data_IF_212950290241
#
_entry.id   IF_212950290241
#
_cell.length_a   1.000
_cell.length_b   1.000
_cell.length_c   1.000
_cell.angle_alpha   90.00
_cell.angle_beta   90.00
_cell.angle_gamma   90.00
#
_symmetry.space_group_name_H-M   'P 1'
#
loop_
_entity.id
_entity.type
_entity.pdbx_description
1 polymer ?
#
# COMPACT_ATOMS: atom_id res chain seq x y z
N UNK A 1 -14.15 2.78 -49.22
CA UNK A 1 -13.30 3.59 -49.39
C UNK A 1 -13.93 5.37 -49.55
N UNK A 2 -13.55 5.99 -48.22
CA UNK A 2 -13.99 7.71 -48.78
C UNK A 2 -13.48 8.38 -47.13
N UNK A 3 -12.05 9.03 -47.87
CA UNK A 3 -11.29 9.31 -46.26
C UNK A 3 -12.23 10.69 -46.67
N UNK A 4 -12.09 11.63 -45.31
CA UNK A 4 -12.05 13.15 -45.74
C UNK A 4 -11.21 13.54 -44.00
N UNK A 5 -10.10 14.36 -44.63
CA UNK A 5 -9.62 14.86 -43.43
C UNK A 5 -10.04 16.44 -43.06
N UNK A 6 -9.74 16.91 -42.10
CA UNK A 6 -10.23 18.31 -41.87
C UNK A 6 -8.86 18.23 -40.67
N UNK A 7 -8.25 19.24 -41.25
CA UNK A 7 -6.91 19.89 -39.81
C UNK A 7 -7.79 20.83 -40.06
N UNK A 8 -7.83 21.52 -38.92
CA UNK A 8 -7.88 23.67 -38.97
C UNK A 8 -7.16 24.03 -38.33
N UNK A 9 -6.30 24.33 -38.76
CA UNK A 9 -4.78 25.08 -38.64
C UNK A 9 -5.18 27.11 -38.33
N UNK A 10 -4.82 27.59 -37.17
CA UNK A 10 -5.08 29.18 -37.39
C UNK A 10 -4.08 29.68 -36.32
N UNK A 11 -3.02 30.14 -36.90
CA UNK A 11 -2.20 30.98 -36.30
C UNK A 11 -3.22 32.41 -35.79
N UNK A 12 -2.95 33.22 -34.41
CA UNK A 12 -3.20 34.24 -34.12
C UNK A 12 -1.96 34.73 -33.69
N UNK A 13 -1.60 35.59 -34.22
CA UNK A 13 -0.27 36.33 -33.89
C UNK A 13 -0.36 37.60 -33.61
N UNK A 14 0.31 38.52 -32.47
CA UNK A 14 0.17 39.66 -32.00
C UNK A 14 -0.63 40.40 -31.39
N UNK A 15 -0.18 41.36 -30.18
CA UNK A 15 0.83 42.33 -29.61
C UNK A 15 1.06 42.08 -28.24
N UNK A 16 2.68 42.58 -27.50
CA UNK A 16 2.57 43.32 -26.90
C UNK A 16 4.09 42.83 -26.20
N UNK A 17 5.64 44.10 -26.68
CA UNK A 17 6.87 43.92 -25.88
C UNK A 17 6.55 44.64 -24.51
N UNK A 18 7.27 43.80 -23.31
CA UNK A 18 7.14 44.76 -22.09
C UNK A 18 8.88 43.94 -22.01
N UNK A 19 10.03 44.81 -22.09
CA UNK A 19 11.45 44.87 -21.38
C UNK A 19 11.20 45.19 -20.08
N UNK A 20 11.51 43.95 -19.41
CA UNK A 20 11.26 44.37 -17.87
C UNK A 20 12.83 43.83 -17.06
N UNK A 21 13.88 44.30 -16.94
CA UNK A 21 14.80 44.04 -16.14
C UNK A 21 15.24 42.75 -15.63
N UNK A 22 16.06 42.34 -16.16
CA UNK A 22 17.57 41.50 -15.72
C UNK A 22 17.93 41.78 -14.78
N UNK A 23 17.36 41.30 -13.58
CA UNK A 23 17.89 41.17 -12.17
C UNK A 23 18.21 39.72 -12.27
N UNK A 24 19.03 39.26 -12.35
CA UNK A 24 19.41 37.97 -11.99
C UNK A 24 19.54 37.63 -10.52
N UNK A 25 18.89 37.77 -9.73
CA UNK A 25 19.02 37.10 -8.69
C UNK A 25 19.33 36.25 -8.89
N UNK A 26 21.35 36.08 -7.78
CA UNK A 26 21.68 34.62 -7.56
C UNK A 26 21.54 34.10 -6.31
N UNK A 27 20.21 33.16 -6.61
CA UNK A 27 19.91 32.53 -5.68
C UNK A 27 21.34 31.49 -5.72
N UNK A 28 21.73 31.57 -4.59
CA UNK A 28 22.79 29.88 -3.96
C UNK A 28 22.23 28.61 -3.71
N UNK A 29 22.90 28.09 -4.76
CA UNK A 29 22.25 26.77 -4.98
C UNK A 29 21.90 26.01 -3.56
N UNK A 30 20.41 26.28 -3.29
CA UNK A 30 20.04 25.58 -2.31
C UNK A 30 20.96 24.04 -1.69
N UNK A 31 21.67 23.95 -0.81
CA UNK A 31 22.27 22.77 -0.46
C UNK A 31 21.13 21.91 -0.59
N UNK A 32 20.80 21.13 -1.54
CA UNK A 32 20.48 19.87 -1.29
C UNK A 32 21.33 19.18 -0.42
N UNK A 33 20.46 18.91 1.07
CA UNK A 33 20.78 18.18 1.78
C UNK A 33 20.15 16.46 0.88
N UNK A 34 20.99 15.79 0.55
CA UNK A 34 21.48 14.51 0.43
C UNK A 34 20.83 13.57 1.66
N UNK A 35 19.51 13.80 1.96
CA UNK A 35 19.31 12.68 2.89
C UNK A 35 19.56 11.16 2.80
N UNK A 36 20.08 10.98 2.85
CA UNK A 36 20.50 8.98 2.75
C UNK A 36 19.61 8.87 3.85
N UNK A 37 19.00 8.06 3.02
CA UNK A 37 18.20 7.12 3.89
C UNK A 37 18.85 5.79 5.13
N UNK A 38 18.42 6.55 6.35
CA UNK A 38 19.46 6.16 7.31
C UNK A 38 19.63 4.46 6.92
N UNK A 39 21.09 3.80 6.69
CA UNK A 39 21.04 2.74 6.80
C UNK A 39 20.44 2.03 8.26
N UNK A 40 19.65 1.05 7.96
CA UNK A 40 19.32 0.10 8.96
C UNK A 40 20.13 -0.40 10.12
N UNK A 41 20.19 -0.18 11.42
CA UNK A 41 21.11 -1.10 12.65
C UNK A 41 20.33 -2.59 11.73
N UNK A 42 22.05 -3.76 12.46
CA UNK A 42 21.03 -4.86 11.92
C UNK A 42 20.32 -5.32 13.59
N UNK A 43 20.12 -4.35 14.34
CA UNK A 43 18.94 -5.03 15.61
C UNK A 43 17.69 -4.93 14.77
N UNK A 44 17.44 -3.47 13.70
CA UNK A 44 16.20 -2.74 13.41
C UNK A 44 15.99 -3.70 11.79
N UNK A 45 16.83 -3.93 11.38
CA UNK A 45 16.89 -5.14 10.17
C UNK A 45 16.14 -6.24 10.73
N UNK A 46 16.73 -7.03 12.16
CA UNK A 46 16.20 -8.25 12.64
C UNK A 46 15.08 -8.12 12.81
N UNK A 47 14.51 -6.81 13.33
CA UNK A 47 12.97 -6.87 13.75
C UNK A 47 12.01 -6.48 12.79
N UNK A 48 12.41 -6.07 11.71
CA UNK A 48 11.73 -5.92 10.20
C UNK A 48 11.85 -7.53 9.91
N UNK A 49 13.03 -8.11 9.23
CA UNK A 49 12.42 -9.21 8.72
C UNK A 49 11.65 -10.57 9.79
N UNK A 50 11.91 -10.17 11.39
CA UNK A 50 11.10 -10.98 11.75
C UNK A 50 9.62 -10.63 11.78
N UNK A 51 9.26 -9.08 11.82
CA UNK A 51 8.13 -8.99 11.61
C UNK A 51 7.24 -9.28 10.41
N UNK A 52 7.88 -8.83 9.13
CA UNK A 52 7.48 -9.30 7.73
C UNK A 52 7.13 -11.25 8.15
N UNK A 53 8.02 -11.34 8.05
CA UNK A 53 7.42 -13.19 7.99
C UNK A 53 6.36 -13.44 8.79
N UNK A 54 6.07 -12.78 10.55
CA UNK A 54 5.33 -12.90 10.86
C UNK A 54 3.87 -12.54 9.91
N UNK A 55 3.71 -11.32 9.48
CA UNK A 55 2.48 -11.01 8.45
C UNK A 55 2.35 -11.69 7.37
N UNK A 56 3.51 -11.92 6.93
CA UNK A 56 3.29 -12.91 5.76
C UNK A 56 2.75 -14.14 6.11
N UNK A 57 2.70 -15.07 7.04
CA UNK A 57 2.10 -15.95 7.64
C UNK A 57 0.73 -15.81 7.92
N UNK A 58 0.69 -14.76 8.57
CA UNK A 58 -0.92 -14.30 8.95
C UNK A 58 -1.32 -13.51 7.67
N UNK A 59 -0.76 -12.98 6.64
CA UNK A 59 -1.18 -12.67 4.98
C UNK A 59 -1.62 -14.44 4.44
N UNK A 60 -0.83 -15.26 4.56
CA UNK A 60 -1.34 -16.40 3.50
C UNK A 60 -2.35 -17.02 4.21
N UNK A 61 -2.72 -16.61 5.31
CA UNK A 61 -4.07 -17.57 6.62
C UNK A 61 -5.41 -16.81 5.94
N UNK A 62 -4.94 -15.42 6.06
CA UNK A 62 -6.57 -14.83 6.06
C UNK A 62 -6.70 -14.87 4.03
N UNK A 63 -5.66 -14.57 3.06
CA UNK A 63 -5.88 -15.09 1.97
C UNK A 63 -6.34 -16.17 1.43
N UNK A 64 -6.20 -17.44 2.28
CA UNK A 64 -6.96 -18.47 2.23
C UNK A 64 -8.48 -18.44 3.02
N UNK A 65 -8.54 -17.79 3.74
CA UNK A 65 -10.19 -17.53 4.48
C UNK A 65 -11.00 -16.60 3.22
N UNK A 66 -10.89 -15.24 3.42
CA UNK A 66 -11.23 -14.77 1.83
C UNK A 66 -11.40 -15.22 0.90
N UNK A 67 -10.29 -15.28 0.31
CA UNK A 67 -9.93 -16.26 -1.07
C UNK A 67 -11.19 -17.27 -1.64
N UNK A 68 -11.10 -18.17 -0.15
CA UNK A 68 -12.08 -19.56 0.03
C UNK A 68 -13.77 -18.78 -0.10
N UNK A 69 -13.89 -17.58 0.53
CA UNK A 69 -15.20 -16.93 0.65
C UNK A 69 -15.70 -16.51 -0.80
N UNK A 70 -14.77 -15.92 -1.30
CA UNK A 70 -14.91 -15.27 -2.66
C UNK A 70 -15.05 -16.18 -3.78
N UNK A 71 -14.82 -16.98 -3.56
CA UNK A 71 -14.97 -18.43 -4.85
C UNK A 71 -16.10 -18.89 -4.20
N UNK A 72 -17.14 -18.84 -3.29
CA UNK A 72 -18.39 -19.25 -3.17
C UNK A 72 -18.35 -20.78 -1.79
N UNK A 73 -16.77 -20.76 -1.61
CA UNK A 73 -16.15 -21.93 -0.61
C UNK A 73 -16.48 -21.71 0.80
N UNK A 74 -17.10 -22.71 1.47
CA UNK A 74 -16.83 -22.28 3.10
C UNK A 74 -15.26 -22.15 3.45
N UNK A 75 -15.38 -20.91 4.36
CA UNK A 75 -14.27 -20.88 5.48
C UNK A 75 -14.95 -21.44 6.65
N UNK A 76 -13.62 -22.16 7.80
CA UNK A 76 -13.91 -22.60 8.91
C UNK A 76 -13.90 -21.26 10.48
N UNK A 77 -14.42 -21.35 10.74
CA UNK A 77 -14.40 -20.35 12.32
C UNK A 77 -13.31 -21.61 13.45
N UNK A 78 -13.31 -20.92 14.26
CA UNK A 78 -12.41 -21.74 15.70
C UNK A 78 -11.07 -21.63 15.35
N UNK A 79 -10.27 -21.25 14.11
CA UNK A 79 -9.26 -20.68 14.11
C UNK A 79 -8.73 -19.22 14.70
N UNK A 80 -7.78 -19.16 15.77
CA UNK A 80 -7.14 -18.35 16.61
C UNK A 80 -6.12 -17.82 16.09
N UNK A 81 -5.99 -16.23 15.40
CA UNK A 81 -5.07 -15.37 15.04
C UNK A 81 -4.18 -15.00 15.79
N UNK A 82 -3.20 -14.50 15.19
CA UNK A 82 -2.27 -13.77 16.21
C UNK A 82 -2.36 -12.86 15.50
N UNK A 83 -2.77 -11.56 15.99
CA UNK A 83 -2.99 -9.96 15.57
C UNK A 83 -1.42 -9.70 15.69
N UNK A 84 -0.81 -9.00 14.70
CA UNK A 84 0.29 -8.42 15.07
C UNK A 84 0.23 -7.06 15.09
N UNK A 85 0.67 -6.08 16.26
CA UNK A 85 0.28 -4.87 16.70
C UNK A 85 1.08 -4.23 15.46
N UNK A 86 -0.21 -3.02 15.09
CA UNK A 86 1.22 -1.97 14.24
C UNK A 86 2.11 -0.62 14.35
N UNK A 87 1.69 -1.01 15.62
CA UNK A 87 2.61 -0.21 16.61
C UNK A 87 3.83 -0.56 17.01
N UNK A 88 4.01 -1.49 16.81
CA UNK A 88 5.54 -2.09 16.23
C UNK A 88 6.24 -2.12 15.82
N UNK A 89 5.99 -1.32 14.58
CA UNK A 89 6.63 -0.85 13.02
C UNK A 89 6.62 0.49 13.22
N UNK A 90 7.85 1.11 12.94
CA UNK A 90 8.10 2.26 13.18
C UNK A 90 8.19 2.88 11.86
N UNK A 91 7.04 4.22 11.69
CA UNK A 91 7.07 4.79 10.03
C UNK A 91 8.02 6.02 9.89
N UNK A 92 8.96 5.96 10.34
CA UNK A 92 10.33 6.88 10.22
C UNK A 92 11.42 6.23 8.93
N UNK A 93 11.31 5.09 8.77
CA UNK A 93 11.72 4.27 7.65
C UNK A 93 9.92 3.69 6.50
N UNK A 94 10.87 3.58 5.07
CA UNK A 94 9.81 3.42 4.37
C UNK A 94 9.30 2.05 4.77
N UNK A 95 9.82 0.87 4.91
CA UNK A 95 10.03 -0.71 5.35
C UNK A 95 8.96 -0.92 6.56
N UNK A 96 9.19 0.30 7.45
CA UNK A 96 8.14 0.35 8.54
C UNK A 96 7.43 0.85 8.27
N UNK A 97 6.76 1.60 7.49
CA UNK A 97 5.93 2.72 6.84
C UNK A 97 4.51 1.49 5.86
N UNK A 98 5.39 0.32 5.10
CA UNK A 98 5.07 -0.61 4.42
C UNK A 98 4.28 -1.83 5.51
N UNK A 99 5.22 -2.21 6.82
CA UNK A 99 5.20 -3.56 7.19
C UNK A 99 3.61 -3.03 8.47
N UNK A 100 3.90 -1.66 8.29
CA UNK A 100 2.14 -1.32 9.24
C UNK A 100 1.09 -1.03 8.70
N UNK A 101 1.13 -0.43 7.21
CA UNK A 101 -0.12 -1.19 6.35
C UNK A 101 -0.34 -2.29 6.46
N UNK A 102 0.60 -3.11 6.23
CA UNK A 102 0.37 -4.41 6.35
C UNK A 102 -0.30 -4.81 7.96
N UNK A 103 0.14 -4.69 8.77
CA UNK A 103 -0.39 -5.00 9.87
C UNK A 103 -1.99 -4.51 10.22
N UNK A 104 -2.09 -3.15 9.89
CA UNK A 104 -3.60 -2.30 9.63
C UNK A 104 -4.63 -3.13 8.84
N UNK A 105 -4.00 -3.70 7.60
CA UNK A 105 -5.05 -4.17 7.01
C UNK A 105 -5.48 -5.78 6.95
N UNK A 106 -4.64 -6.19 7.60
CA UNK A 106 -4.48 -7.87 8.64
C UNK A 106 -4.82 -7.97 9.38
N UNK A 107 -4.91 -7.16 10.59
CA UNK A 107 -5.60 -6.87 11.88
C UNK A 107 -6.98 -7.04 11.63
N UNK A 108 -7.48 -5.74 10.62
CA UNK A 108 -8.84 -5.59 10.18
C UNK A 108 -9.57 -6.39 9.26
N UNK A 109 -8.90 -7.07 8.24
CA UNK A 109 -9.22 -8.69 8.14
C UNK A 109 -9.72 -9.83 8.71
N UNK A 110 -8.85 -9.77 9.91
CA UNK A 110 -8.88 -10.93 11.07
C UNK A 110 -10.08 -10.18 11.94
N UNK A 111 -10.41 -9.37 12.27
CA UNK A 111 -11.52 -8.63 13.11
C UNK A 111 -12.55 -9.03 11.91
N UNK A 112 -12.88 -8.63 11.05
CA UNK A 112 -13.96 -8.67 9.95
C UNK A 112 -13.87 -10.37 10.18
N UNK A 113 -13.52 -11.20 10.03
CA UNK A 113 -13.29 -12.43 10.02
C UNK A 113 -14.10 -13.41 11.24
N UNK A 114 -13.65 -12.65 12.51
CA UNK A 114 -13.99 -12.71 14.07
C UNK A 114 -15.92 -12.49 14.10
N UNK A 115 -15.84 -11.37 13.40
CA UNK A 115 -17.08 -10.72 13.72
C UNK A 115 -17.79 -11.38 12.57
N UNK A 116 -18.05 -12.56 11.47
CA UNK A 116 -18.63 -13.40 10.86
C UNK A 116 -18.49 -14.64 11.50
N UNK A 117 -17.51 -15.18 12.36
CA UNK A 117 -17.76 -16.38 13.14
C UNK A 117 -18.56 -15.92 14.66
N UNK A 118 -18.63 -14.70 15.02
CA UNK A 118 -19.55 -14.76 16.25
C UNK A 118 -20.68 -14.59 16.22
N UNK A 119 -20.69 -14.08 14.99
CA UNK A 119 -22.38 -14.53 14.19
C UNK A 119 -22.45 -14.93 12.86
N UNK A 120 -22.88 -16.12 12.96
CA UNK A 120 -22.80 -16.66 11.46
C UNK A 120 -24.09 -16.48 10.97
N UNK A 121 -24.03 -16.23 9.50
CA UNK A 121 -24.87 -16.11 8.67
C UNK A 121 -25.08 -16.90 8.20
N UNK A 122 -26.54 -17.40 7.26
CA UNK A 122 -26.23 -18.20 6.01
C UNK A 122 -25.60 -17.64 4.86
N UNK A 123 -25.74 -16.59 4.83
CA UNK A 123 -24.60 -16.22 3.31
C UNK A 123 -24.12 -14.60 4.11
N UNK A 124 -22.95 -14.76 3.47
CA UNK A 124 -22.06 -13.21 3.98
C UNK A 124 -22.14 -12.16 2.72
N UNK A 125 -22.48 -11.12 3.33
CA UNK A 125 -22.81 -9.92 2.25
C UNK A 125 -21.37 -10.08 1.50
N UNK A 126 -22.24 -9.49 0.22
CA UNK A 126 -21.11 -9.50 -0.92
C UNK A 126 -19.94 -8.06 -0.37
N UNK A 127 -20.60 -7.42 -0.24
CA UNK A 127 -20.10 -5.99 0.10
C UNK A 127 -18.67 -6.66 1.69
N UNK A 128 -19.17 -7.27 2.07
CA UNK A 128 -18.19 -7.70 3.30
C UNK A 128 -17.06 -8.70 2.52
N UNK A 129 -17.76 -9.36 1.71
CA UNK A 129 -16.68 -10.66 1.13
C UNK A 129 -15.47 -9.69 0.39
N UNK A 130 -16.11 -8.58 -0.30
CA UNK A 130 -15.13 -7.37 -1.39
C UNK A 130 -14.42 -6.67 -0.19
N UNK A 131 -14.22 -6.45 0.69
CA UNK A 131 -13.98 -5.79 1.66
C UNK A 131 -13.16 -6.22 2.87
N UNK A 132 -13.30 -7.87 2.92
CA UNK A 132 -12.53 -8.72 3.55
C UNK A 132 -11.09 -9.09 2.39
N UNK A 133 -11.32 -9.11 0.56
CA UNK A 133 -10.76 -9.30 0.08
C UNK A 133 -9.62 -8.45 -0.24
N UNK A 134 -10.40 -7.07 -0.29
CA UNK A 134 -9.71 -5.72 -0.67
C UNK A 134 -8.40 -5.55 0.88
N UNK A 135 -8.90 -5.61 1.88
CA UNK A 135 -7.87 -5.91 2.99
C UNK A 135 -6.17 -6.78 2.80
N UNK A 136 -7.00 -8.23 2.62
CA UNK A 136 -5.77 -8.65 2.24
C UNK A 136 -5.07 -8.26 0.88
N UNK A 137 -5.62 -7.93 -0.07
CA UNK A 137 -5.02 -7.39 -1.53
C UNK A 137 -3.84 -6.09 -1.00
N UNK A 138 -4.55 -5.89 -0.14
CA UNK A 138 -3.68 -4.26 0.29
C UNK A 138 -2.35 -4.54 0.84
N UNK A 139 -2.53 -5.45 1.73
CA UNK A 139 -1.46 -5.92 2.74
C UNK A 139 -0.49 -6.92 1.86
N UNK A 140 -1.09 -7.94 1.13
CA UNK A 140 0.01 -8.35 0.42
C UNK A 140 1.05 -7.59 -0.73
N UNK A 141 0.12 -6.47 -1.03
CA UNK A 141 0.71 -5.53 -2.01
C UNK A 141 1.86 -4.53 -1.30
N UNK A 142 1.50 -3.88 0.10
CA UNK A 142 2.61 -3.91 0.98
C UNK A 142 3.52 -4.46 1.63
N UNK A 143 3.37 -6.31 1.71
CA UNK A 143 4.45 -7.20 2.06
C UNK A 143 5.18 -7.28 0.79
N UNK A 144 4.79 -6.65 -0.46
CA UNK A 144 6.14 -6.97 -1.57
C UNK A 144 6.48 -5.60 -1.54
N UNK A 145 6.05 -4.69 -0.86
CA UNK A 145 6.99 -3.61 -1.40
C UNK A 145 8.03 -3.59 -0.13
N UNK A 146 7.80 -4.00 0.83
CA UNK A 146 8.53 -4.01 2.11
C UNK A 146 9.85 -5.37 1.61
N UNK A 147 9.18 -6.67 1.34
CA UNK A 147 10.28 -7.24 0.37
C UNK A 147 11.35 -6.77 -0.18
N UNK A 148 11.43 -6.25 -1.18
CA UNK A 148 11.77 -5.58 -1.88
C UNK A 148 12.69 -4.44 -1.20
N UNK A 149 12.22 -3.65 -0.20
CA UNK A 149 12.72 -2.60 0.70
C UNK A 149 14.21 -3.46 1.66
N UNK A 150 13.56 -4.57 1.96
CA UNK A 150 14.71 -5.57 2.62
C UNK A 150 15.91 -6.33 1.99
N UNK A 151 15.47 -6.15 0.58
CA UNK A 151 16.51 -6.98 -0.35
C UNK A 151 17.48 -5.95 -0.69
N UNK A 152 17.31 -4.45 -0.69
CA UNK A 152 18.38 -3.58 -0.46
C UNK A 152 19.85 -3.64 0.19
#
# INVERSE_FOLDING_TARGET
>A
MRQIVLVFLICGVLAACSDEENRKEVIPPSATIINFPPTLSLEERQAYETGFEQLRQLHTSMDAVWGAISRGETAQCGTEYEIISPERFSDDQPIGMELRTAAVELADAVRLWQAECENPRTEIPPDVIDRGVRMVLTAGDALREAEQLLSE
#
